data_IF_652488543393
#
_entry.id   IF_652488543393
#
_cell.length_a   1.000
_cell.length_b   1.000
_cell.length_c   1.000
_cell.angle_alpha   90.00
_cell.angle_beta   90.00
_cell.angle_gamma   90.00
#
_symmetry.space_group_name_H-M   'P 1'
#
loop_
_entity.id
_entity.type
_entity.pdbx_description
1 polymer ?
#
# COMPACT_ATOMS: atom_id res chain seq x y z
N UNK A 1 -28.40 -25.71 -11.42
CA UNK A 1 -28.38 -24.15 -10.71
C UNK A 1 -26.92 -24.15 -10.33
N UNK A 2 -25.55 -24.16 -10.59
CA UNK A 2 -24.54 -24.23 -10.07
C UNK A 2 -24.22 -23.40 -9.31
N UNK A 3 -24.37 -23.81 -7.90
CA UNK A 3 -24.05 -22.60 -6.41
C UNK A 3 -22.43 -22.13 -7.36
N UNK A 4 -22.31 -20.84 -6.98
CA UNK A 4 -20.87 -20.02 -7.43
C UNK A 4 -20.44 -20.28 -5.76
N UNK A 5 -19.63 -20.76 -5.21
CA UNK A 5 -19.17 -20.42 -3.83
C UNK A 5 -18.30 -19.40 -3.69
N UNK A 6 -18.60 -18.19 -3.56
CA UNK A 6 -17.69 -17.42 -3.61
C UNK A 6 -17.15 -17.18 -2.07
N UNK A 7 -15.65 -17.64 -1.80
CA UNK A 7 -14.86 -17.36 -1.00
C UNK A 7 -15.11 -16.38 0.11
N UNK A 8 -16.03 -16.18 1.45
CA UNK A 8 -16.32 -15.34 1.97
C UNK A 8 -14.97 -14.68 2.43
N UNK A 9 -13.78 -15.35 2.81
CA UNK A 9 -12.52 -15.03 2.96
C UNK A 9 -11.78 -13.68 2.69
N UNK A 10 -12.29 -13.27 1.24
CA UNK A 10 -11.07 -12.32 0.97
C UNK A 10 -11.19 -10.93 1.13
N UNK A 11 -13.03 -10.97 1.75
CA UNK A 11 -13.24 -9.50 2.16
C UNK A 11 -13.24 -9.21 3.53
N UNK A 12 -12.82 -10.00 4.60
CA UNK A 12 -12.08 -9.22 5.74
C UNK A 12 -11.33 -7.98 5.80
N UNK A 13 -12.10 -6.92 6.14
CA UNK A 13 -11.15 -5.80 6.55
C UNK A 13 -10.39 -6.21 7.69
N UNK A 14 -8.91 -5.38 7.80
CA UNK A 14 -8.27 -5.55 8.66
C UNK A 14 -7.08 -4.11 8.42
N UNK A 15 -6.48 -4.24 9.75
CA UNK A 15 -5.57 -3.04 9.92
C UNK A 15 -3.86 -3.59 9.74
N UNK A 16 -3.55 -2.90 8.59
CA UNK A 16 -2.72 -3.23 8.08
C UNK A 16 -0.93 -2.55 9.23
N UNK A 17 0.17 -3.71 8.84
CA UNK A 17 1.23 -3.41 10.08
C UNK A 17 2.11 -1.89 9.10
N UNK A 18 2.53 -1.16 10.18
CA UNK A 18 3.26 0.31 10.36
C UNK A 18 4.23 -0.30 9.43
N UNK A 19 4.79 0.51 8.39
CA UNK A 19 6.46 -0.26 7.58
C UNK A 19 6.55 -1.13 6.98
N UNK A 20 5.40 -2.19 6.69
CA UNK A 20 4.94 -2.99 5.63
C UNK A 20 5.06 -2.50 4.20
N UNK A 21 5.06 -2.97 3.44
CA UNK A 21 5.12 -2.50 1.68
C UNK A 21 3.76 -3.73 1.33
N UNK A 22 2.58 -3.04 0.64
CA UNK A 22 1.79 -3.21 0.32
C UNK A 22 1.98 -3.29 -1.37
N UNK A 23 1.13 -4.23 -1.88
CA UNK A 23 0.77 -3.48 -3.60
C UNK A 23 -0.91 -3.69 -2.96
N UNK A 24 -1.44 -2.42 -3.84
CA UNK A 24 -2.91 -2.26 -3.34
C UNK A 24 -3.24 -1.71 -4.68
N UNK A 25 -4.92 -2.58 -4.88
CA UNK A 25 -5.28 -2.13 -5.98
C UNK A 25 -5.62 -0.56 -6.12
N UNK A 26 -5.50 -0.03 -7.46
CA UNK A 26 -5.64 1.68 -7.66
C UNK A 26 -7.24 2.13 -7.30
N UNK A 27 -8.13 1.04 -7.41
CA UNK A 27 -9.41 1.80 -7.41
C UNK A 27 -9.69 2.21 -6.08
N UNK A 28 -9.07 1.41 -4.97
CA UNK A 28 -9.05 1.70 -3.46
C UNK A 28 -7.96 3.17 -2.99
N UNK A 29 -7.19 2.78 -4.16
CA UNK A 29 -6.09 4.23 -3.90
C UNK A 29 -6.06 5.57 -4.34
N UNK A 30 -6.40 5.85 -5.80
CA UNK A 30 -6.17 6.81 -6.98
C UNK A 30 -7.22 6.19 -7.59
N UNK A 31 -8.36 6.32 -7.46
CA UNK A 31 -9.35 6.58 -8.65
C UNK A 31 -8.86 7.29 -9.45
N UNK A 32 -8.81 6.82 -11.30
CA UNK A 32 -8.07 6.89 -12.17
C UNK A 32 -6.35 6.79 -12.39
N UNK A 33 -5.87 6.10 -11.52
CA UNK A 33 -4.23 5.71 -11.67
C UNK A 33 -3.95 4.74 -13.10
N UNK A 34 -3.91 4.78 -14.20
CA UNK A 34 -3.78 4.15 -14.78
C UNK A 34 -3.22 2.45 -14.95
N UNK A 35 -2.43 2.24 -13.32
CA UNK A 35 -1.94 1.19 -13.18
C UNK A 35 -2.74 -0.03 -12.25
N UNK A 36 -3.03 -0.88 -12.42
CA UNK A 36 -4.23 -1.69 -11.55
C UNK A 36 -3.47 -1.51 -10.13
N UNK A 37 -2.22 -1.89 -9.70
CA UNK A 37 -1.94 -2.00 -8.42
C UNK A 37 -0.81 -0.92 -8.67
N UNK A 38 -0.49 -0.18 -7.23
CA UNK A 38 0.63 0.29 -6.84
C UNK A 38 1.28 -0.13 -5.39
N UNK A 39 2.66 -0.09 -5.06
CA UNK A 39 3.33 -0.61 -3.99
C UNK A 39 2.92 0.59 -3.23
N UNK A 40 3.05 0.61 -1.71
CA UNK A 40 2.20 1.60 -1.27
C UNK A 40 3.33 1.20 0.57
N UNK A 41 3.63 1.85 1.13
CA UNK A 41 4.48 1.71 2.56
C UNK A 41 3.15 2.59 3.72
N UNK A 42 3.14 1.72 4.89
CA UNK A 42 2.18 2.07 5.68
C UNK A 42 2.78 2.84 6.96
N UNK A 43 2.28 4.27 7.02
CA UNK A 43 2.87 5.36 7.80
C UNK A 43 2.09 5.02 8.80
N UNK A 44 0.46 5.58 9.20
CA UNK A 44 0.11 5.10 10.18
C UNK A 44 -1.41 4.43 9.96
N UNK A 45 -1.76 4.13 10.81
CA UNK A 45 -3.04 3.31 11.03
C UNK A 45 -3.85 3.54 12.19
N UNK A 46 -5.42 3.20 11.52
CA UNK A 46 -6.23 3.57 12.93
C UNK A 46 -6.17 2.53 14.05
N UNK A 47 -6.32 2.69 15.50
CA UNK A 47 -6.74 2.26 16.10
C UNK A 47 -8.37 0.74 16.29
N UNK A 48 -8.81 1.26 15.16
CA UNK A 48 -9.82 0.32 14.51
C UNK A 48 -10.46 0.12 13.25
N UNK A 49 -10.97 -1.02 12.67
CA UNK A 49 -11.42 -0.83 11.24
C UNK A 49 -12.14 0.39 10.60
N UNK A 50 -12.56 1.27 11.33
CA UNK A 50 -13.63 2.37 11.19
C UNK A 50 -12.72 3.24 10.70
N UNK A 51 -11.36 3.30 10.59
CA UNK A 51 -10.47 4.64 10.19
C UNK A 51 -10.15 4.40 8.96
N UNK A 52 -8.95 5.10 8.70
CA UNK A 52 -8.33 5.81 7.84
C UNK A 52 -6.78 5.55 7.36
N UNK A 53 -6.26 4.27 7.08
CA UNK A 53 -4.55 3.92 6.87
C UNK A 53 -4.34 5.33 5.92
N UNK A 54 -3.06 5.85 7.12
CA UNK A 54 -2.26 6.63 6.01
C UNK A 54 -1.34 6.01 5.19
N UNK A 55 -1.14 5.69 3.71
CA UNK A 55 0.22 5.67 2.76
C UNK A 55 1.03 6.46 2.56
N UNK A 56 2.35 6.25 1.40
CA UNK A 56 2.98 6.44 0.47
C UNK A 56 2.84 5.70 -0.51
N UNK A 57 2.48 6.11 -2.00
CA UNK A 57 2.71 5.21 -2.65
C UNK A 57 3.76 5.67 -3.63
N UNK A 58 4.70 4.76 -4.03
CA UNK A 58 5.61 3.93 -4.59
C UNK A 58 5.79 4.49 -6.38
N UNK A 59 6.52 5.27 -6.93
CA UNK A 59 6.12 5.15 -8.55
C UNK A 59 7.45 4.99 -9.09
N UNK A 60 7.43 4.16 -10.67
CA UNK A 60 8.88 4.14 -11.48
C UNK A 60 9.31 5.67 -11.74
N UNK A 61 8.35 6.43 -12.09
CA UNK A 61 7.94 7.74 -13.18
C UNK A 61 7.99 9.07 -12.31
N UNK A 62 7.31 9.00 -11.01
CA UNK A 62 6.89 10.35 -10.54
C UNK A 62 8.48 10.76 -9.81
N UNK A 63 9.58 11.46 -9.85
CA UNK A 63 10.66 11.73 -9.33
C UNK A 63 10.86 12.41 -8.29
N UNK A 64 9.72 13.35 -7.52
CA UNK A 64 9.91 14.06 -6.50
C UNK A 64 9.77 13.79 -5.19
N UNK A 65 9.79 12.50 -4.86
CA UNK A 65 9.44 11.82 -3.63
C UNK A 65 11.12 11.40 -2.84
N UNK A 66 10.91 10.52 -1.84
CA UNK A 66 12.11 9.76 -1.42
C UNK A 66 12.79 8.67 -2.53
N UNK A 67 13.75 8.68 -2.69
CA UNK A 67 14.44 7.66 -3.62
C UNK A 67 14.43 6.46 -3.05
N UNK A 68 13.71 5.19 -3.66
CA UNK A 68 14.02 4.07 -2.89
C UNK A 68 14.83 2.85 -4.28
N UNK A 69 15.99 2.45 -3.78
CA UNK A 69 16.24 1.77 -4.97
C UNK A 69 15.22 0.25 -5.56
N UNK A 70 15.49 -0.68 -6.39
CA UNK A 70 15.04 -1.79 -6.61
C UNK A 70 15.37 -2.82 -5.17
N UNK A 71 13.71 -3.58 -5.24
CA UNK A 71 14.14 -4.33 -3.81
C UNK A 71 13.11 -5.94 -4.40
N UNK A 72 14.34 -6.85 -4.57
CA UNK A 72 13.60 -8.12 -5.03
C UNK A 72 12.63 -8.74 -4.07
N UNK A 73 12.94 -8.63 -2.58
CA UNK A 73 12.67 -9.01 -1.66
C UNK A 73 11.43 -8.41 -1.24
N UNK A 74 10.56 -6.77 -1.54
CA UNK A 74 9.53 -6.02 -1.51
C UNK A 74 9.06 -5.97 -2.90
N UNK A 75 9.26 -7.06 -3.67
CA UNK A 75 8.53 -7.01 -5.28
C UNK A 75 8.75 -5.81 -5.88
N UNK A 76 9.54 -5.40 -6.00
CA UNK A 76 10.23 -4.13 -6.18
C UNK A 76 11.54 -4.32 -7.87
N UNK A 77 10.62 -4.48 -9.10
CA UNK A 77 11.60 -4.90 -9.80
C UNK A 77 12.34 -3.81 -10.57
N UNK A 78 12.09 -2.48 -10.41
CA UNK A 78 12.65 -1.39 -10.42
C UNK A 78 13.05 -0.37 -9.92
N UNK A 79 14.20 0.35 -9.86
CA UNK A 79 14.00 1.89 -8.66
C UNK A 79 12.53 2.59 -8.76
N UNK A 80 12.78 3.83 -7.63
CA UNK A 80 11.57 4.59 -7.89
C UNK A 80 11.81 5.07 -6.77
N UNK A 81 9.94 5.78 -6.71
CA UNK A 81 9.99 6.78 -5.50
C UNK A 81 9.00 7.11 -4.32
N UNK A 82 8.78 6.94 -3.51
CA UNK A 82 8.07 7.27 -2.61
C UNK A 82 7.39 8.86 -2.59
N UNK A 83 6.26 9.09 -3.56
CA UNK A 83 5.92 10.16 -4.09
C UNK A 83 4.62 10.78 -3.64
N UNK A 84 3.69 10.16 -3.32
CA UNK A 84 2.39 10.72 -3.39
C UNK A 84 2.25 10.02 -1.82
N UNK A 85 1.48 11.30 -0.79
CA UNK A 85 0.54 10.34 0.28
C UNK A 85 -0.83 10.01 -0.24
N UNK A 86 -1.66 9.09 0.00
CA UNK A 86 -2.73 8.64 -0.09
C UNK A 86 -3.48 8.19 2.05
N UNK A 87 -4.61 8.38 1.71
CA UNK A 87 -5.65 7.59 2.50
C UNK A 87 -6.31 6.96 2.91
N UNK A 88 -6.92 5.70 2.81
CA UNK A 88 -7.32 4.55 2.54
C UNK A 88 -7.91 4.31 3.53
N UNK A 89 -9.28 4.24 3.29
CA UNK A 89 -10.36 3.64 4.03
C UNK A 89 -10.55 2.04 4.66
N UNK A 90 -9.82 1.91 6.37
CA UNK A 90 -9.09 0.74 6.57
C UNK A 90 -10.30 -0.48 6.42
N UNK A 91 -11.78 -0.42 6.64
CA UNK A 91 -12.61 -1.29 5.67
C UNK A 91 -12.12 -1.80 4.16
N UNK A 92 -11.40 -1.00 3.51
CA UNK A 92 -11.05 -1.02 2.32
C UNK A 92 -9.45 -2.14 1.81
N UNK A 93 -8.77 -2.48 3.21
CA UNK A 93 -8.05 -3.50 3.13
C UNK A 93 -8.46 -4.79 4.04
N UNK A 94 -8.35 -5.53 2.25
CA UNK A 94 -9.01 -6.71 2.40
C UNK A 94 -7.94 -7.58 1.68
N UNK A 95 -8.36 -9.27 1.87
CA UNK A 95 -6.75 -9.60 1.22
C UNK A 95 -7.14 -9.61 -0.54
N UNK A 96 -8.14 -9.60 -0.95
CA UNK A 96 -8.30 -8.90 -2.07
C UNK A 96 -8.29 -7.30 -2.55
N UNK A 97 -7.69 -6.65 -2.33
CA UNK A 97 -7.38 -5.51 -2.66
C UNK A 97 -5.67 -5.27 -2.26
N UNK A 98 -5.38 -6.06 -1.17
CA UNK A 98 -4.16 -5.66 -0.72
C UNK A 98 -2.89 -6.93 -0.61
N UNK A 99 -1.93 -7.31 -1.44
CA UNK A 99 -0.97 -8.24 -1.44
C UNK A 99 0.34 -7.63 -0.47
N UNK A 100 0.19 -7.92 1.10
CA UNK A 100 1.80 -8.08 1.59
C UNK A 100 3.45 -8.55 1.29
N UNK A 101 4.28 -7.86 1.20
CA UNK A 101 5.35 -7.86 0.39
C UNK A 101 6.15 -8.19 1.66
N UNK A 102 6.84 -7.16 2.27
CA UNK A 102 7.98 -7.47 2.97
C UNK A 102 7.98 -5.68 4.24
N UNK A 103 8.85 -5.05 4.97
CA UNK A 103 8.88 -4.61 5.55
C UNK A 103 9.91 -3.19 5.27
N UNK A 104 10.16 -2.50 4.89
CA UNK A 104 10.90 -0.97 4.49
C UNK A 104 12.14 -1.23 5.72
N UNK A 105 12.95 -0.77 4.96
CA UNK A 105 14.21 -0.43 6.08
C UNK A 105 13.85 1.04 7.05
N UNK A 106 14.63 1.08 8.10
CA UNK A 106 14.26 2.14 8.77
C UNK A 106 14.67 3.64 8.67
N UNK A 107 15.91 3.50 8.00
CA UNK A 107 16.62 4.73 7.66
C UNK A 107 15.36 4.87 6.22
N UNK A 108 15.36 4.44 5.49
CA UNK A 108 13.89 4.70 4.36
C UNK A 108 12.76 5.56 4.66
N UNK A 109 12.32 4.31 5.88
CA UNK A 109 10.85 4.31 6.58
C UNK A 109 10.93 5.47 6.96
N UNK A 110 11.74 6.00 8.11
CA UNK A 110 12.18 7.52 8.32
C UNK A 110 11.68 8.90 7.84
N UNK A 111 12.55 8.65 6.39
CA UNK A 111 12.65 9.43 5.49
C UNK A 111 11.37 9.56 4.80
N UNK A 112 10.27 8.83 5.02
CA UNK A 112 9.31 8.69 4.09
C UNK A 112 8.25 9.37 5.18
N UNK A 113 8.07 8.87 6.29
CA UNK A 113 7.34 9.37 7.37
C UNK A 113 7.58 11.00 7.43
N UNK A 114 9.24 11.32 7.35
CA UNK A 114 9.30 13.27 7.87
C UNK A 114 9.29 13.75 6.82
N UNK A 115 8.38 13.67 5.65
CA UNK A 115 7.83 14.09 4.44
C UNK A 115 6.88 13.51 4.79
N UNK A 116 5.66 12.85 4.95
CA UNK A 116 4.66 12.87 4.69
C UNK A 116 3.86 12.26 5.60
N UNK A 117 4.45 12.61 7.11
CA UNK A 117 3.64 12.46 7.90
C UNK A 117 3.40 13.91 8.29
#
# INVERSE_FOLDING_TARGET
MNRIVIPLYEETPFVPDIQVVYWVDTTILLPDDPEEQRPVVVMAVPETTAGTVRVATRSSTERWGIPHPRSEDLGLSKEGWFSRRANVLCALWTLGNVTSTGRLDDDTFAAVCARFL
#
